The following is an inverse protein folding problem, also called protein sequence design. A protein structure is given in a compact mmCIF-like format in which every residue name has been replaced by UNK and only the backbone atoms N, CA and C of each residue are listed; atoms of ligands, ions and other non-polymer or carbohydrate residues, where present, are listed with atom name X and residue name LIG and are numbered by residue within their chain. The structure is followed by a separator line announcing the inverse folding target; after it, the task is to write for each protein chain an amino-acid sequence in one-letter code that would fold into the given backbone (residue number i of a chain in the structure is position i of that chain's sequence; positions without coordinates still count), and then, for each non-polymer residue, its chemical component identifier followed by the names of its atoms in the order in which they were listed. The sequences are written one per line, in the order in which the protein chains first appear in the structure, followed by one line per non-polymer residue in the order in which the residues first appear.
data_IF_512933779980
#
_entry.id   IF_512933779980
#
_cell.length_a   1.000
_cell.length_b   1.000
_cell.length_c   1.000
_cell.angle_alpha   90.00
_cell.angle_beta   90.00
_cell.angle_gamma   90.00
#
_symmetry.space_group_name_H-M   'P 1'
#
loop_
_entity.id
_entity.type
_entity.pdbx_description
1 polymer ?
#
# COMPACT_ATOMS: atom_id res chain seq x y z
N UNK A 1 -28.08 15.09 -15.67
CA UNK A 1 -26.56 15.68 -15.70
C UNK A 1 -26.68 16.08 -14.27
N UNK A 2 -27.32 16.87 -13.47
CA UNK A 2 -27.41 17.65 -12.60
C UNK A 2 -26.90 16.84 -11.17
N UNK A 3 -27.09 15.23 -10.62
CA UNK A 3 -26.71 14.54 -10.27
C UNK A 3 -25.58 13.70 -9.80
N UNK A 4 -24.81 13.94 -11.06
CA UNK A 4 -23.86 13.58 -11.00
C UNK A 4 -22.37 14.52 -10.51
N UNK A 5 -23.10 16.01 -10.88
CA UNK A 5 -21.87 17.17 -10.32
C UNK A 5 -21.81 17.16 -8.51
N UNK A 6 -23.12 17.10 -7.87
CA UNK A 6 -23.60 17.05 -6.79
C UNK A 6 -22.55 15.88 -6.46
N UNK A 7 -22.43 14.67 -6.77
CA UNK A 7 -22.08 13.37 -5.62
C UNK A 7 -20.23 13.94 -6.24
N UNK A 8 -20.02 14.19 -7.11
CA UNK A 8 -18.73 14.48 -7.44
C UNK A 8 -17.71 15.56 -6.41
N UNK A 9 -18.68 16.42 -6.04
CA UNK A 9 -18.18 17.34 -5.47
C UNK A 9 -18.31 16.47 -3.94
N UNK A 10 -18.75 15.52 -3.29
CA UNK A 10 -18.90 15.35 -2.40
C UNK A 10 -17.68 14.40 -1.72
N UNK A 11 -17.46 13.48 -2.96
CA UNK A 11 -16.74 12.39 -2.77
C UNK A 11 -15.23 13.07 -3.02
N UNK A 12 -14.37 14.59 -4.02
CA UNK A 12 -13.98 15.22 -3.70
C UNK A 12 -13.09 14.94 -3.25
N UNK A 13 -13.66 15.96 -1.43
CA UNK A 13 -12.72 16.30 -0.77
C UNK A 13 -12.51 14.73 0.47
N UNK A 14 -13.01 13.64 0.85
CA UNK A 14 -12.63 12.43 1.12
C UNK A 14 -11.91 12.13 0.30
N UNK A 15 -11.37 11.91 -1.10
CA UNK A 15 -10.30 11.09 -1.92
C UNK A 15 -9.01 12.28 -1.55
N UNK A 16 -8.99 13.64 -1.82
CA UNK A 16 -8.25 14.16 -1.44
C UNK A 16 -7.48 14.42 -0.26
N UNK A 17 -8.17 14.05 0.82
CA UNK A 17 -7.70 13.99 1.94
C UNK A 17 -6.85 12.49 2.19
N UNK A 18 -7.87 11.44 2.06
CA UNK A 18 -7.13 9.87 1.75
C UNK A 18 -5.89 9.93 0.75
N UNK A 19 -5.83 10.64 -0.30
CA UNK A 19 -4.59 10.85 -1.41
C UNK A 19 -3.39 11.17 -0.26
N UNK A 20 -3.62 12.26 0.18
CA UNK A 20 -3.07 12.97 0.68
C UNK A 20 -2.03 12.38 2.20
N UNK A 21 -3.09 11.63 2.86
CA UNK A 21 -2.81 10.59 4.01
C UNK A 21 -2.04 9.72 3.60
N UNK A 22 -2.06 9.05 2.43
CA UNK A 22 -1.27 7.89 1.90
C UNK A 22 -0.08 8.26 1.33
N UNK A 23 0.07 9.17 0.55
CA UNK A 23 1.66 9.70 0.10
C UNK A 23 2.28 10.02 0.66
N UNK A 24 1.92 10.70 2.02
CA UNK A 24 2.93 10.97 3.25
C UNK A 24 3.44 9.39 4.12
N UNK A 25 2.70 8.65 4.01
CA UNK A 25 3.32 7.27 4.11
C UNK A 25 4.36 6.44 3.28
N UNK A 26 3.68 6.52 1.98
CA UNK A 26 4.45 5.58 0.92
C UNK A 26 5.41 6.93 0.47
N UNK A 27 5.89 8.06 0.89
CA UNK A 27 7.02 8.78 0.66
C UNK A 27 8.42 8.51 1.66
N UNK A 28 7.73 8.27 3.11
CA UNK A 28 8.55 7.79 3.94
C UNK A 28 9.03 6.59 3.94
N UNK A 29 8.31 5.36 3.17
CA UNK A 29 8.34 4.30 3.34
C UNK A 29 9.46 4.11 2.32
N UNK A 30 9.37 4.57 1.03
CA UNK A 30 10.55 4.71 -0.28
C UNK A 30 11.56 4.98 0.37
N UNK A 31 11.77 6.27 1.45
CA UNK A 31 13.10 7.40 1.53
C UNK A 31 13.40 6.26 2.20
N UNK A 32 12.80 5.57 3.55
CA UNK A 32 13.62 4.46 4.04
C UNK A 32 14.72 3.45 3.63
N UNK A 33 13.62 2.55 2.54
CA UNK A 33 14.42 1.55 1.70
C UNK A 33 15.48 2.00 0.69
N UNK A 34 15.21 3.19 0.05
CA UNK A 34 16.34 3.71 -0.53
C UNK A 34 17.40 4.04 0.63
N UNK A 35 17.22 4.21 1.54
CA UNK A 35 18.58 4.99 2.18
C UNK A 35 19.39 3.36 2.64
N UNK A 36 18.26 2.47 2.95
CA UNK A 36 19.24 0.99 3.60
C UNK A 36 20.06 0.52 2.24
N UNK A 37 19.17 0.65 1.35
CA UNK A 37 19.53 0.30 -0.19
C UNK A 37 20.80 0.80 -0.50
N UNK A 38 21.22 2.08 -0.12
CA UNK A 38 22.23 2.59 -0.62
C UNK A 38 23.66 2.49 0.21
N UNK A 39 23.23 1.50 1.50
CA UNK A 39 24.58 0.77 2.36
C UNK A 39 25.01 -0.05 2.13
N UNK A 40 24.00 -0.74 0.99
CA UNK A 40 24.62 -2.33 0.26
C UNK A 40 26.29 -2.05 -0.14
N UNK A 41 26.67 -3.63 -0.20
CA UNK A 41 28.13 -3.46 -0.46
C UNK A 41 27.85 -3.86 -1.72
N UNK A 42 27.27 -3.82 -2.24
CA UNK A 42 26.53 -3.88 -4.13
C UNK A 42 27.09 -2.57 -4.53
N UNK A 43 26.20 -1.64 -3.90
CA UNK A 43 26.76 -0.09 -4.60
C UNK A 43 27.75 0.36 -4.05
N UNK A 44 28.71 -0.09 -3.50
CA UNK A 44 30.15 0.54 -3.48
C UNK A 44 31.11 -0.41 -4.63
N UNK A 45 30.67 -1.33 -4.38
CA UNK A 45 31.24 -2.42 -6.19
C UNK A 45 30.89 -1.64 -7.17
N UNK A 46 29.45 -1.24 -7.16
CA UNK A 46 28.79 -0.49 -8.58
C UNK A 46 29.82 1.16 -8.60
N UNK A 47 30.19 2.03 -7.34
CA UNK A 47 30.48 3.03 -7.59
C UNK A 47 31.95 3.14 -7.88
N UNK A 48 33.16 2.33 -6.98
CA UNK A 48 34.15 1.26 -7.68
C UNK A 48 34.58 0.75 -9.12
N UNK A 49 33.83 0.26 -9.62
CA UNK A 49 33.44 0.31 -11.36
C UNK A 49 33.64 1.56 -12.05
N UNK A 50 33.25 3.18 -11.07
CA UNK A 50 33.16 4.30 -11.57
C UNK A 50 31.39 4.11 -12.42
N UNK A 51 30.78 4.00 -12.58
CA UNK A 51 29.23 3.90 -12.66
C UNK A 51 28.68 5.22 -11.88
N UNK A 52 28.19 6.07 -12.89
CA UNK A 52 27.68 7.71 -12.16
C UNK A 52 26.45 7.30 -11.21
N UNK A 53 26.81 8.11 -10.18
CA UNK A 53 26.00 7.88 -8.88
C UNK A 53 24.42 8.08 -9.62
N UNK A 54 23.69 8.69 -11.00
CA UNK A 54 22.37 9.11 -11.12
C UNK A 54 21.85 7.61 -11.85
N UNK A 55 22.65 6.84 -12.21
CA UNK A 55 22.85 5.14 -12.60
C UNK A 55 22.64 4.34 -11.80
N UNK A 56 23.36 4.60 -10.21
CA UNK A 56 23.33 3.83 -9.43
C UNK A 56 22.07 3.93 -8.55
N UNK A 57 21.35 5.00 -8.70
CA UNK A 57 19.92 5.53 -7.86
C UNK A 57 19.02 5.34 -8.59
N UNK A 58 18.89 5.47 -10.20
CA UNK A 58 17.73 5.16 -10.71
C UNK A 58 17.58 3.35 -11.12
N UNK A 59 18.54 3.26 -11.62
CA UNK A 59 18.45 1.83 -12.08
C UNK A 59 18.72 0.88 -11.24
N UNK A 60 19.15 0.92 -9.93
CA UNK A 60 20.30 -0.33 -9.08
C UNK A 60 18.66 0.12 -7.52
N UNK A 61 19.36 0.98 -7.16
CA UNK A 61 18.81 1.07 -5.79
C UNK A 61 17.17 1.37 -6.13
N UNK A 62 16.83 2.48 -6.62
CA UNK A 62 15.22 2.47 -7.09
C UNK A 62 14.21 1.02 -7.60
N UNK A 63 15.18 0.41 -8.49
CA UNK A 63 14.56 -1.02 -8.75
C UNK A 63 14.49 -1.95 -7.44
N UNK A 64 15.57 -2.25 -6.82
CA UNK A 64 15.65 -2.85 -5.96
C UNK A 64 14.55 -2.29 -4.96
N UNK A 65 14.40 -1.33 -4.90
CA UNK A 65 13.18 -0.47 -3.79
C UNK A 65 11.87 -0.77 -4.29
N UNK A 66 11.46 -1.54 -5.14
CA UNK A 66 10.17 -1.23 -5.94
C UNK A 66 9.94 -2.85 -4.99
N UNK A 67 10.16 -3.54 -4.86
CA UNK A 67 10.22 -5.03 -3.92
C UNK A 67 9.36 -4.50 -2.91
N UNK A 68 10.52 -3.94 -1.77
CA UNK A 68 9.41 -3.82 -0.46
C UNK A 68 8.21 -2.98 -0.83
N UNK A 69 8.27 -2.09 -2.08
CA UNK A 69 6.75 -0.98 -2.20
C UNK A 69 5.72 -1.98 -2.47
N UNK A 70 5.72 -2.93 -3.69
CA UNK A 70 5.31 -4.11 -3.96
C UNK A 70 4.59 -4.40 -2.54
N UNK A 71 5.23 -5.54 -1.96
CA UNK A 71 4.64 -5.94 -1.10
C UNK A 71 4.05 -4.92 -0.53
N UNK A 72 4.53 -3.91 -0.12
CA UNK A 72 3.97 -2.92 1.33
C UNK A 72 2.33 -2.72 0.65
N UNK A 73 1.94 -2.28 -0.35
CA UNK A 73 1.48 -2.34 -1.08
C UNK A 73 0.09 -3.07 -1.11
N UNK A 74 0.08 -4.65 -0.64
CA UNK A 74 -0.96 -5.35 -0.43
C UNK A 74 -1.69 -4.77 0.97
N UNK A 75 -0.63 -4.25 2.03
CA UNK A 75 -1.01 -4.11 3.27
C UNK A 75 -1.83 -2.32 3.19
N UNK A 76 -1.32 -1.67 1.90
CA UNK A 76 -2.09 -0.53 1.89
C UNK A 76 -3.66 -0.56 1.44
N UNK A 77 -4.09 -1.41 0.85
CA UNK A 77 -5.20 -2.15 0.43
C UNK A 77 -6.05 -2.30 1.29
N UNK A 78 -5.19 -3.28 2.52
CA UNK A 78 -6.32 -3.60 3.63
C UNK A 78 -6.63 -2.38 4.44
N UNK A 79 -5.48 -1.76 4.24
CA UNK A 79 -5.62 -0.47 5.05
C UNK A 79 -7.22 0.54 4.34
N UNK A 80 -7.19 0.47 3.47
CA UNK A 80 -8.26 1.23 2.49
C UNK A 80 -9.62 0.91 2.96
N UNK A 81 -9.44 -0.71 2.93
CA UNK A 81 -10.99 -1.07 3.70
C UNK A 81 -11.29 -1.13 5.11
N UNK A 82 -9.98 -1.03 5.67
CA UNK A 82 -10.13 -1.26 7.63
C UNK A 82 -9.61 0.67 7.79
N UNK A 83 -9.41 1.66 7.15
CA UNK A 83 -8.43 2.65 7.49
C UNK A 83 -9.37 3.92 7.21
N UNK A 84 -10.91 3.83 6.69
CA UNK A 84 -11.60 5.00 6.55
C UNK A 84 -12.58 5.35 7.37
N UNK A 85 -12.07 4.66 8.28
CA UNK A 85 -13.11 5.12 9.94
C UNK A 85 -13.68 6.42 10.41
N UNK A 86 -12.44 7.61 10.08
CA UNK A 86 -12.16 8.42 10.71
C UNK A 86 -12.95 9.70 9.40
N UNK A 87 -13.12 9.25 8.23
CA UNK A 87 -13.52 9.75 7.23
C UNK A 87 -14.64 9.20 7.54
N UNK A 88 -15.80 8.44 6.63
CA UNK A 88 -17.04 7.67 7.18
C UNK A 88 -17.38 8.30 8.26
N UNK A 89 -17.08 8.50 9.63
CA UNK A 89 -17.52 9.24 10.36
C UNK A 89 -17.95 10.99 9.88
N UNK A 90 -16.31 11.69 9.77
CA UNK A 90 -17.12 13.02 9.12
C UNK A 90 -17.40 13.07 8.22
N UNK A 91 -17.77 12.46 6.97
CA UNK A 91 -18.41 12.78 5.91
C UNK A 91 -20.00 12.07 6.05
N UNK A 92 -20.29 11.15 6.90
CA UNK A 92 -21.42 10.33 7.24
C UNK A 92 -21.85 8.79 6.01
N UNK A 93 -20.64 8.77 5.49
CA UNK A 93 -20.88 7.88 4.38
C UNK A 93 -20.90 6.46 4.88
N UNK A 94 -21.50 5.70 4.89
CA UNK A 94 -22.05 4.19 5.06
C UNK A 94 -20.84 3.09 4.26
N UNK A 95 -19.94 3.08 5.37
CA UNK A 95 -18.55 2.19 4.79
C UNK A 95 -18.58 1.13 5.73
N UNK A 96 -17.66 -0.01 5.34
CA UNK A 96 -17.05 -0.96 5.90
C UNK A 96 -16.42 -0.51 7.79
N UNK A 97 -15.85 0.56 7.77
CA UNK A 97 -15.31 0.86 8.97
C UNK A 97 -16.59 1.12 10.10
N UNK A 98 -17.30 2.05 9.33
CA UNK A 98 -18.48 2.60 10.62
C UNK A 98 -19.52 1.29 10.99
N UNK A 99 -19.85 0.66 9.80
CA UNK A 99 -20.24 -0.96 10.17
C UNK A 99 -19.63 -1.82 11.21
N UNK A 100 -17.94 -1.94 11.01
CA UNK A 100 -17.70 -2.46 12.24
C UNK A 100 -17.62 -1.48 13.94
N UNK A 101 -17.56 -0.32 13.47
CA UNK A 101 -17.98 0.29 15.07
C UNK A 101 -19.40 -0.05 15.37
N UNK A 102 -20.24 -0.35 14.48
CA UNK A 102 -21.98 0.11 15.26
C UNK A 102 -21.24 -1.61 15.60
N UNK A 103 -20.99 -2.29 14.86
CA UNK A 103 -21.26 -3.90 15.63
C UNK A 103 -20.28 -3.77 16.63
N UNK A 104 -19.03 -3.55 16.80
CA UNK A 104 -18.44 -3.05 18.34
C UNK A 104 -19.27 -2.95 19.55
N UNK A 105 -19.83 -1.79 19.25
CA UNK A 105 -20.34 -0.99 20.45
C UNK A 105 -21.96 -1.61 20.46
N UNK A 106 -22.45 -2.67 19.71
CA UNK A 106 -24.07 -3.59 19.96
C UNK A 106 -23.04 -5.01 20.10
N UNK A 107 -22.21 -5.02 20.58
CA UNK A 107 -21.64 -6.68 20.99
C UNK A 107 -21.66 -7.77 20.12
N UNK A 108 -21.93 -7.12 18.61
CA UNK A 108 -22.48 -8.30 17.96
C UNK A 108 -21.13 -8.89 17.45
N UNK A 109 -20.74 -10.02 18.21
CA UNK A 109 -19.54 -10.75 18.09
C UNK A 109 -19.51 -11.49 16.68
N UNK A 110 -20.40 -11.68 16.29
CA UNK A 110 -20.90 -12.35 15.12
C UNK A 110 -20.75 -11.46 13.70
N UNK A 111 -21.09 -10.56 13.66
CA UNK A 111 -21.01 -9.19 12.75
C UNK A 111 -19.14 -9.17 12.79
N UNK A 112 -18.47 -8.88 13.71
CA UNK A 112 -17.31 -8.32 14.10
C UNK A 112 -16.45 -9.72 13.41
N UNK A 113 -16.50 -10.80 13.65
CA UNK A 113 -15.84 -11.90 13.55
C UNK A 113 -15.83 -12.16 11.49
N UNK A 114 -17.05 -12.48 11.29
CA UNK A 114 -17.87 -12.33 9.76
C UNK A 114 -17.05 -11.19 8.91
N UNK A 115 -16.49 -9.42 9.74
CA UNK A 115 -16.12 -8.75 8.80
C UNK A 115 -14.89 -8.89 8.93
N UNK A 116 -13.82 -9.08 10.00
CA UNK A 116 -12.55 -9.33 10.14
C UNK A 116 -12.12 -10.81 9.30
N UNK A 117 -12.84 -11.84 9.25
CA UNK A 117 -12.43 -12.89 7.94
C UNK A 117 -12.43 -12.24 6.97
N UNK A 118 -13.36 -11.61 6.20
CA UNK A 118 -13.46 -10.95 4.81
C UNK A 118 -12.53 -10.14 4.75
N UNK A 119 -12.18 -8.86 5.45
CA UNK A 119 -10.87 -7.95 5.75
C UNK A 119 -9.36 -8.95 5.15
N UNK A 120 -9.20 -9.78 6.02
CA UNK A 120 -8.21 -10.68 6.30
C UNK A 120 -8.68 -11.65 4.67
N UNK A 121 -9.36 -12.00 4.50
CA UNK A 121 -9.35 -12.46 3.14
C UNK A 121 -8.75 -11.61 1.78
N UNK A 122 -9.54 -10.48 1.63
CA UNK A 122 -9.19 -9.38 0.93
C UNK A 122 -7.65 -9.33 1.08
N UNK A 123 -6.86 -9.27 1.93
CA UNK A 123 -5.59 -8.88 2.51
C UNK A 123 -5.00 -10.29 1.69
N UNK A 124 -4.83 -11.48 1.67
CA UNK A 124 -4.36 -12.49 1.34
C UNK A 124 -4.52 -12.71 -0.25
N UNK A 125 -5.75 -11.56 -0.83
CA UNK A 125 -6.14 -12.12 -2.26
C UNK A 125 -5.20 -10.64 -2.81
N UNK A 126 -4.66 -10.08 -1.97
CA UNK A 126 -3.63 -8.95 -2.63
C UNK A 126 -2.34 -8.75 -2.38
N UNK A 127 -1.75 -9.34 -1.32
CA UNK A 127 -0.61 -10.37 -0.87
C UNK A 127 -0.68 -11.34 -2.34
N UNK A 128 -1.36 -12.71 -2.43
CA UNK A 128 -0.63 -13.12 -3.58
C UNK A 128 -0.93 -12.75 -5.31
N UNK A 129 -1.47 -11.49 -5.40
CA UNK A 129 -1.74 -10.45 -6.26
C UNK A 129 -0.26 -9.99 -6.22
N UNK A 130 0.30 -9.19 -5.39
CA UNK A 130 1.50 -8.60 -5.05
C UNK A 130 3.02 -9.60 -5.19
N UNK A 131 2.46 -11.26 -4.81
CA UNK A 131 3.57 -11.86 -5.28
C UNK A 131 3.65 -12.53 -6.46
N UNK A 132 2.55 -12.08 -7.02
CA UNK A 132 2.49 -12.53 -8.16
C UNK A 132 3.08 -11.44 -9.70
N UNK A 133 2.96 -10.16 -8.79
CA UNK A 133 3.15 -8.99 -9.50
C UNK A 133 4.84 -9.05 -9.25
N UNK A 134 5.71 -9.01 -8.14
CA UNK A 134 7.24 -9.74 -7.55
C UNK A 134 8.00 -10.63 -8.72
N UNK A 135 7.11 -11.30 -9.03
CA UNK A 135 7.46 -12.80 -9.74
C UNK A 135 7.76 -12.29 -11.08
N UNK A 136 6.60 -11.67 -11.22
CA UNK A 136 6.70 -10.86 -13.00
C UNK A 136 8.15 -9.50 -13.26
N UNK A 137 7.92 -8.72 -11.90
CA UNK A 137 8.88 -7.69 -12.39
C UNK A 137 10.37 -7.65 -12.00
N UNK A 138 10.40 -9.16 -11.15
CA UNK A 138 12.13 -9.66 -10.99
C UNK A 138 12.27 -10.97 -11.16
N UNK A 139 12.60 -11.29 -12.76
CA UNK A 139 12.88 -12.37 -13.05
C UNK A 139 14.29 -13.18 -11.79
N UNK A 140 14.86 -12.29 -11.07
CA UNK A 140 15.88 -12.62 -10.46
C UNK A 140 15.56 -13.91 -9.63
N UNK A 141 14.45 -14.02 -8.76
CA UNK A 141 13.72 -14.81 -7.96
C UNK A 141 13.95 -16.33 -9.16
N UNK A 142 13.57 -16.61 -10.20
CA UNK A 142 13.47 -17.50 -10.68
C UNK A 142 14.95 -18.50 -11.08
N UNK A 143 16.10 -18.59 -10.51
CA UNK A 143 17.57 -18.34 -10.55
C UNK A 143 17.67 -18.80 -9.05
N UNK A 144 16.83 -19.42 -8.41
CA UNK A 144 16.71 -20.29 -7.28
C UNK A 144 17.16 -21.65 -7.44
N UNK A 145 17.57 -22.14 -8.44
CA UNK A 145 18.11 -23.87 -9.02
C UNK A 145 19.20 -23.88 -7.32
N UNK A 146 18.75 -24.11 -6.38
CA UNK A 146 19.68 -25.37 -5.99
C UNK A 146 18.94 -26.38 -6.36
#
# INVERSE_FOLDING_TARGET
MRFTFSYAHHIFLPLLVSFVGGVGGTMRMIRATMLDQMGMPYIFALRARGISERRVYLNHAFRNTLNPYITGSANLLASLFSGSLVLEIIFAYPGIGRLMYEAVMQQDINLVLANSMFISALVLIGMIISDILLALVDPRIRYGKE
#
